data_IF_565143566260
#
_entry.id   IF_565143566260
#
_cell.length_a   1.000
_cell.length_b   1.000
_cell.length_c   1.000
_cell.angle_alpha   90.00
_cell.angle_beta   90.00
_cell.angle_gamma   90.00
#
_symmetry.space_group_name_H-M   'P 1'
#
loop_
_entity.id
_entity.type
_entity.pdbx_description
1 polymer ?
#
# COMPACT_ATOMS: atom_id res chain seq x y z
N UNK A 1 2.23 7.51 -21.66
CA UNK A 1 1.90 6.13 -21.03
C UNK A 1 0.87 5.34 -20.22
N UNK A 2 0.88 4.04 -20.99
CA UNK A 2 -0.31 3.13 -21.01
C UNK A 2 0.00 2.47 -20.25
N UNK A 3 -1.00 2.37 -18.77
CA UNK A 3 -0.96 1.66 -17.67
C UNK A 3 -1.37 0.25 -18.29
N UNK A 4 -0.41 -0.78 -18.95
CA UNK A 4 -0.76 -1.75 -19.47
C UNK A 4 0.83 -2.82 -19.27
N UNK A 5 0.77 -3.54 -18.54
CA UNK A 5 1.96 -4.66 -17.99
C UNK A 5 1.76 -5.85 -19.62
N UNK A 6 2.99 -6.00 -20.24
CA UNK A 6 2.94 -7.16 -21.17
C UNK A 6 4.36 -8.07 -20.81
N UNK A 7 3.86 -9.50 -21.01
CA UNK A 7 4.59 -10.31 -20.81
C UNK A 7 6.02 -10.10 -21.80
N UNK A 8 6.85 -10.39 -21.52
CA UNK A 8 8.01 -10.93 -22.89
C UNK A 8 7.78 -11.35 -24.08
N UNK A 9 7.58 -10.55 -25.10
CA UNK A 9 7.32 -11.39 -26.38
C UNK A 9 5.74 -11.19 -26.86
N UNK A 10 5.18 -10.91 -26.36
CA UNK A 10 3.50 -10.70 -26.62
C UNK A 10 3.02 -9.43 -26.63
N UNK A 11 2.37 -9.11 -27.45
CA UNK A 11 2.05 -7.94 -27.92
C UNK A 11 0.59 -7.44 -27.07
N UNK A 12 0.19 -8.34 -26.52
CA UNK A 12 -1.48 -8.58 -26.04
C UNK A 12 -1.14 -7.79 -24.36
N UNK A 13 -1.71 -6.96 -23.55
CA UNK A 13 -1.99 -6.55 -22.38
C UNK A 13 -2.16 -7.53 -21.76
N UNK A 14 -1.28 -8.09 -20.97
CA UNK A 14 -1.57 -9.17 -19.85
C UNK A 14 -2.86 -8.51 -18.88
N UNK A 15 -2.65 -7.79 -18.33
CA UNK A 15 -3.63 -6.83 -17.73
C UNK A 15 -3.61 -5.30 -18.56
N UNK A 16 -4.56 -4.71 -18.81
CA UNK A 16 -4.62 -3.49 -18.65
C UNK A 16 -5.46 -2.17 -17.21
N UNK A 17 -5.48 -1.24 -17.26
CA UNK A 17 -6.15 -0.48 -16.79
C UNK A 17 -7.12 -0.67 -16.81
N UNK A 18 -7.75 -0.86 -17.80
CA UNK A 18 -9.27 -0.90 -18.27
C UNK A 18 -9.83 -2.49 -17.38
N UNK A 19 -9.04 -3.51 -17.50
CA UNK A 19 -9.46 -4.25 -16.69
C UNK A 19 -9.52 -4.09 -15.12
N UNK A 20 -8.89 -3.30 -14.50
CA UNK A 20 -8.78 -2.99 -13.05
C UNK A 20 -10.44 -2.47 -12.94
N UNK A 21 -10.80 -1.39 -14.13
CA UNK A 21 -12.41 -0.36 -14.03
C UNK A 21 -13.26 -1.20 -14.12
N UNK A 22 -13.24 -2.18 -14.99
CA UNK A 22 -14.43 -4.00 -14.81
C UNK A 22 -14.78 -4.19 -13.64
N UNK A 23 -13.14 -4.96 -13.17
CA UNK A 23 -13.37 -5.82 -12.37
C UNK A 23 -13.15 -5.00 -10.60
N UNK A 24 -12.79 -4.23 -10.45
CA UNK A 24 -12.60 -3.01 -8.96
C UNK A 24 -13.96 -2.17 -9.13
N UNK A 25 -14.59 -2.07 -10.26
CA UNK A 25 -15.45 -0.97 -10.07
C UNK A 25 -15.02 0.42 -10.44
N UNK A 26 -15.35 1.78 -10.87
CA UNK A 26 -14.96 3.06 -11.85
C UNK A 26 -14.66 3.42 -11.03
N UNK A 27 -15.26 3.83 -9.29
CA UNK A 27 -14.91 4.33 -8.12
C UNK A 27 -13.77 3.99 -7.61
N UNK A 28 -13.61 2.62 -7.41
CA UNK A 28 -12.50 2.69 -6.74
C UNK A 28 -10.81 2.52 -7.61
N UNK A 29 -11.20 2.34 -8.53
CA UNK A 29 -10.04 2.93 -9.87
C UNK A 29 -9.61 4.61 -9.67
N UNK A 30 -10.65 5.28 -9.58
CA UNK A 30 -10.75 6.34 -9.10
C UNK A 30 -9.82 6.81 -8.09
N UNK A 31 -10.12 6.38 -6.98
CA UNK A 31 -9.60 6.13 -5.12
C UNK A 31 -8.46 5.88 -5.50
N UNK A 32 -8.04 4.83 -5.98
CA UNK A 32 -6.54 4.41 -6.15
C UNK A 32 -5.58 5.56 -6.79
N UNK A 33 -6.20 5.86 -8.37
CA UNK A 33 -5.61 6.93 -8.69
C UNK A 33 -5.28 8.26 -8.01
N UNK A 34 -6.33 8.97 -7.43
CA UNK A 34 -6.63 10.08 -6.25
C UNK A 34 -5.04 10.17 -5.21
N UNK A 35 -5.24 8.43 -4.63
CA UNK A 35 -3.97 7.99 -3.91
C UNK A 35 -2.76 8.28 -4.35
N UNK A 36 -2.36 7.36 -5.63
CA UNK A 36 -1.45 7.93 -6.33
C UNK A 36 -0.79 9.38 -6.52
N UNK A 37 -1.69 10.16 -6.84
CA UNK A 37 -1.11 11.28 -7.11
C UNK A 37 -1.13 12.41 -5.79
N UNK A 38 -1.80 12.43 -4.72
CA UNK A 38 -1.55 12.50 -3.72
C UNK A 38 -0.11 12.13 -3.31
N UNK A 39 0.09 10.74 -3.10
CA UNK A 39 1.75 10.43 -2.96
C UNK A 39 2.78 11.07 -4.03
N UNK A 40 2.80 10.98 -5.06
CA UNK A 40 3.20 11.62 -6.12
C UNK A 40 3.65 13.32 -5.38
N UNK A 41 2.58 13.99 -5.06
CA UNK A 41 2.97 15.04 -4.29
C UNK A 41 3.51 15.44 -3.02
N UNK A 42 3.28 14.52 -2.11
CA UNK A 42 4.53 14.02 -1.52
C UNK A 42 5.25 13.32 -1.47
N UNK A 43 5.76 12.86 -2.40
CA UNK A 43 7.01 12.38 -3.25
C UNK A 43 7.65 13.31 -3.51
N UNK A 44 7.42 14.35 -4.02
CA UNK A 44 7.75 15.69 -4.86
C UNK A 44 8.35 17.06 -3.35
N UNK A 45 7.80 16.55 -2.76
CA UNK A 45 7.64 17.41 -1.23
C UNK A 45 8.97 17.02 0.02
N UNK A 46 8.62 15.95 0.08
CA UNK A 46 9.99 15.72 0.70
C UNK A 46 10.15 13.85 0.63
N UNK A 47 11.28 13.32 1.01
CA UNK A 47 11.57 11.89 -0.16
C UNK A 47 12.06 11.18 1.41
N UNK A 48 12.26 11.91 2.79
CA UNK A 48 12.70 11.64 4.03
C UNK A 48 10.95 10.72 4.53
N UNK A 49 10.28 11.47 4.29
CA UNK A 49 8.65 11.16 4.75
C UNK A 49 8.58 10.07 4.20
N UNK A 50 8.49 9.57 2.72
CA UNK A 50 8.06 8.35 2.23
C UNK A 50 8.61 7.65 2.22
N UNK A 51 10.40 7.17 2.51
CA UNK A 51 11.13 6.28 3.10
C UNK A 51 10.69 5.90 4.43
N UNK A 52 9.99 6.74 5.22
CA UNK A 52 9.43 6.33 6.51
C UNK A 52 7.88 5.61 6.70
N UNK A 53 7.48 6.10 5.33
CA UNK A 53 6.09 5.43 4.80
C UNK A 53 6.10 4.45 4.78
N UNK A 54 6.96 4.00 3.59
CA UNK A 54 7.33 2.31 3.16
C UNK A 54 7.89 1.66 4.13
N UNK A 55 8.36 1.87 4.85
CA UNK A 55 8.92 1.30 6.12
C UNK A 55 7.68 0.90 6.93
N UNK A 56 6.84 1.89 7.24
CA UNK A 56 5.66 1.79 8.41
C UNK A 56 4.64 0.69 7.21
N UNK A 57 4.30 0.70 5.53
CA UNK A 57 3.69 -0.09 5.56
C UNK A 57 4.25 -1.37 5.46
N UNK A 58 5.47 -1.31 5.67
CA UNK A 58 5.98 -3.19 5.72
C UNK A 58 6.19 -3.62 6.81
N UNK A 59 5.86 -2.73 7.66
CA UNK A 59 5.26 -3.40 9.08
C UNK A 59 4.01 -3.21 9.78
N UNK A 60 2.82 -3.15 8.77
CA UNK A 60 1.34 -3.30 8.44
C UNK A 60 0.92 -4.28 8.28
N UNK A 61 0.13 -4.64 9.82
CA UNK A 61 -0.18 -6.34 9.52
C UNK A 61 -1.68 -6.32 8.08
N UNK A 62 -1.67 -5.19 7.71
CA UNK A 62 -3.15 -5.29 6.34
C UNK A 62 -1.84 -5.67 5.13
N UNK A 63 -1.04 -4.80 4.93
CA UNK A 63 -0.41 -5.17 3.51
C UNK A 63 0.64 -5.96 3.92
N UNK A 64 0.68 -6.54 4.98
CA UNK A 64 2.09 -7.55 4.54
C UNK A 64 1.50 -8.87 4.53
N UNK A 65 2.28 -9.79 4.35
CA UNK A 65 2.19 -10.95 3.78
C UNK A 65 2.13 -12.20 4.89
N UNK A 66 2.07 -11.53 6.28
CA UNK A 66 1.99 -12.12 7.55
C UNK A 66 0.92 -12.89 8.18
N UNK A 67 0.09 -12.45 7.45
CA UNK A 67 -1.71 -12.96 7.35
C UNK A 67 -1.58 -14.89 6.33
N UNK A 68 -0.62 -15.17 5.75
CA UNK A 68 -0.69 -16.43 5.39
C UNK A 68 -0.37 -17.59 6.16
N UNK A 69 -0.92 -18.93 6.55
CA UNK A 69 -1.09 -19.52 7.18
C UNK A 69 0.58 -20.03 7.12
N UNK A 70 1.28 -20.12 5.72
CA UNK A 70 2.30 -20.68 5.25
C UNK A 70 3.71 -20.19 5.51
N UNK A 71 3.70 -18.75 5.95
CA UNK A 71 4.60 -18.54 6.15
C UNK A 71 5.88 -19.13 7.30
N UNK A 72 6.67 -19.81 6.41
CA UNK A 72 7.56 -20.37 7.12
C UNK A 72 8.75 -19.66 8.49
N UNK A 73 8.38 -17.93 8.73
CA UNK A 73 9.10 -17.68 9.52
C UNK A 73 8.08 -16.86 10.51
N UNK A 74 7.15 -17.92 10.99
CA UNK A 74 5.99 -17.45 12.03
C UNK A 74 5.88 -17.93 13.06
N UNK A 75 6.83 -19.00 13.65
CA UNK A 75 6.72 -19.63 14.84
C UNK A 75 6.90 -18.77 16.24
N UNK A 76 7.90 -17.51 15.87
CA UNK A 76 8.96 -16.99 16.74
C UNK A 76 8.69 -15.29 16.64
N UNK A 77 7.84 -14.72 15.40
CA UNK A 77 7.62 -13.68 15.39
C UNK A 77 6.25 -13.10 15.83
N UNK A 78 6.62 -12.62 17.30
CA UNK A 78 5.39 -11.73 18.12
C UNK A 78 4.63 -10.49 17.58
N UNK A 79 3.42 -10.54 16.95
CA UNK A 79 2.67 -9.97 16.36
C UNK A 79 2.82 -8.13 17.43
N UNK A 80 3.54 -8.21 18.03
CA UNK A 80 3.14 -7.09 19.49
C UNK A 80 4.48 -6.76 19.18
N UNK A 81 5.66 -7.17 18.63
CA UNK A 81 7.02 -6.79 18.27
C UNK A 81 6.84 -5.81 17.34
N UNK A 82 6.02 -6.88 16.18
CA UNK A 82 6.37 -6.00 14.56
C UNK A 82 4.95 -4.56 14.95
N UNK A 83 3.97 -4.24 15.59
CA UNK A 83 3.42 -3.36 16.03
C UNK A 83 4.14 -2.13 16.42
N UNK A 84 5.38 -2.76 17.78
CA UNK A 84 6.32 -1.99 18.42
C UNK A 84 7.12 -1.56 17.33
N UNK A 85 7.37 -2.10 16.71
CA UNK A 85 8.71 -1.73 15.10
C UNK A 85 7.92 -0.36 14.98
N UNK A 86 6.64 -0.95 14.52
CA UNK A 86 5.94 0.16 13.13
C UNK A 86 5.72 1.61 14.12
N UNK A 87 5.18 1.29 15.19
CA UNK A 87 5.09 2.68 16.19
C UNK A 87 6.34 3.42 16.13
N UNK A 88 7.72 3.00 16.47
CA UNK A 88 8.57 3.67 16.13
C UNK A 88 9.04 4.71 15.51
N UNK A 89 8.71 3.95 13.99
CA UNK A 89 8.22 4.60 12.60
C UNK A 89 7.58 5.56 12.88
N UNK A 90 6.45 5.80 13.09
CA UNK A 90 5.61 6.65 13.21
C UNK A 90 5.71 7.77 14.01
N UNK A 91 6.43 7.10 15.54
CA UNK A 91 6.90 8.41 15.94
C UNK A 91 8.15 8.90 15.39
N UNK A 92 9.10 8.66 14.68
CA UNK A 92 9.99 9.11 13.96
C UNK A 92 9.62 10.07 13.09
N UNK A 93 8.25 9.51 11.75
CA UNK A 93 7.41 10.78 11.45
C UNK A 93 7.16 11.75 12.10
N UNK A 94 6.72 11.92 13.41
CA UNK A 94 5.99 12.77 13.98
C UNK A 94 6.91 13.77 14.58
N UNK A 95 7.97 13.18 14.59
CA UNK A 95 9.75 13.93 15.24
C UNK A 95 10.33 14.76 14.15
N UNK A 96 10.29 14.14 12.70
CA UNK A 96 10.72 14.51 11.49
C UNK A 96 9.67 15.69 11.01
N UNK A 97 8.65 15.86 11.52
CA UNK A 97 7.79 16.80 11.04
C UNK A 97 7.91 17.92 12.14
N UNK A 98 7.81 17.94 13.39
CA UNK A 98 8.22 18.65 14.08
C UNK A 98 9.85 19.34 13.80
N UNK A 99 11.04 18.81 13.85
CA UNK A 99 12.28 19.63 13.32
C UNK A 99 11.83 20.44 12.10
N UNK A 100 11.27 19.26 11.08
CA UNK A 100 11.48 20.12 9.56
C UNK A 100 10.38 21.60 9.55
N UNK A 101 9.24 21.23 9.91
CA UNK A 101 8.11 22.22 10.22
C UNK A 101 7.72 22.95 11.25
N UNK A 102 8.28 22.90 12.52
CA UNK A 102 7.73 23.57 13.43
C UNK A 102 6.58 23.46 14.27
N UNK A 103 6.64 23.78 15.49
CA UNK A 103 5.06 23.19 16.44
C UNK A 103 3.84 23.36 15.79
N UNK A 104 3.65 24.32 15.08
CA UNK A 104 2.84 24.88 14.53
C UNK A 104 1.92 23.99 13.21
N UNK A 105 3.11 23.48 12.49
CA UNK A 105 2.67 23.46 11.00
C UNK A 105 2.67 21.44 11.31
N UNK A 106 4.09 20.92 12.08
CA UNK A 106 3.44 19.55 12.20
C UNK A 106 2.31 18.22 12.60
N UNK A 107 1.69 19.05 13.66
CA UNK A 107 0.47 18.23 13.92
C UNK A 107 -0.29 17.65 12.64
N UNK A 108 -0.47 18.91 11.87
CA UNK A 108 -1.56 18.70 10.62
C UNK A 108 -0.90 18.08 9.65
N UNK A 109 0.33 18.22 9.42
CA UNK A 109 1.18 17.50 8.54
C UNK A 109 1.00 15.52 9.04
N UNK A 110 1.92 15.70 10.08
CA UNK A 110 1.38 14.17 10.79
C UNK A 110 -0.28 13.52 10.44
N UNK A 111 -0.84 14.33 11.02
CA UNK A 111 -2.49 13.78 10.65
C UNK A 111 -2.73 13.48 9.54
N UNK A 112 -2.17 14.53 8.50
CA UNK A 112 -2.46 14.61 7.07
C UNK A 112 -1.93 13.18 6.47
N UNK A 113 -0.16 12.92 6.93
CA UNK A 113 0.35 11.71 6.80
C UNK A 113 -0.36 10.70 6.84
N UNK A 114 -0.64 10.70 8.31
CA UNK A 114 -1.46 8.91 9.34
C UNK A 114 -2.38 8.89 8.19
N UNK A 115 -3.57 10.11 7.75
CA UNK A 115 -5.04 9.23 7.18
C UNK A 115 -4.85 9.08 6.01
N UNK A 116 -3.48 9.37 5.24
CA UNK A 116 -3.46 9.11 4.09
C UNK A 116 -2.87 7.23 3.87
N UNK A 117 -2.03 6.67 5.18
CA UNK A 117 -1.47 5.97 4.97
C UNK A 117 -2.82 4.95 5.74
N UNK A 118 -3.50 5.00 6.47
CA UNK A 118 -4.70 4.18 7.27
C UNK A 118 -5.73 4.40 5.75
N UNK A 119 -5.91 5.51 5.04
CA UNK A 119 -6.58 4.80 3.64
C UNK A 119 -6.10 3.97 2.38
N UNK A 120 -4.89 3.95 2.37
CA UNK A 120 -3.69 3.15 1.46
C UNK A 120 -4.17 1.64 2.34
N UNK A 121 -4.26 1.24 3.24
CA UNK A 121 -4.60 0.05 4.01
C UNK A 121 -6.00 -0.11 3.52
N UNK A 122 -6.79 0.04 3.74
CA UNK A 122 -8.29 0.25 3.27
C UNK A 122 -8.55 -0.33 2.35
N UNK A 123 -7.42 0.43 1.22
CA UNK A 123 -7.70 0.23 -0.03
C UNK A 123 -7.48 -1.32 -0.51
N UNK A 124 -6.20 -1.76 0.45
CA UNK A 124 -5.82 -2.86 -0.03
C UNK A 124 -6.54 -4.06 0.88
N UNK A 125 -7.20 -3.70 1.61
CA UNK A 125 -8.29 -4.60 2.31
C UNK A 125 -9.52 -4.84 1.10
N UNK A 126 -10.07 -3.99 1.15
CA UNK A 126 -11.04 -3.49 -0.42
C UNK A 126 -10.44 -4.84 -2.38
N UNK A 127 -9.34 -4.59 -1.94
CA UNK A 127 -8.33 -5.19 -3.31
C UNK A 127 -8.79 -6.68 -2.89
N UNK A 128 -8.34 -6.87 -1.71
CA UNK A 128 -8.18 -8.25 -1.24
C UNK A 128 -9.41 -8.57 -1.19
N UNK A 129 -10.02 -8.08 -0.99
CA UNK A 129 -12.13 -8.62 -0.73
C UNK A 129 -12.40 -8.71 -1.63
N UNK A 130 -11.86 -7.77 -2.82
CA UNK A 130 -12.59 -7.84 -4.07
C UNK A 130 -11.58 -8.84 -5.37
N UNK A 131 -11.28 -8.89 -5.34
CA UNK A 131 -10.05 -10.08 -5.54
C UNK A 131 -10.59 -11.67 -5.92
N UNK A 132 -10.73 -11.93 -4.24
CA UNK A 132 -10.90 -13.13 -3.45
C UNK A 132 -12.70 -13.56 -3.58
N UNK A 133 -13.30 -12.65 -4.39
CA UNK A 133 -15.26 -12.76 -4.30
C UNK A 133 -15.75 -12.59 -5.73
N UNK A 134 -14.32 -12.17 -6.75
CA UNK A 134 -15.05 -12.05 -8.00
C UNK A 134 -14.09 -12.35 -8.80
N UNK A 135 -12.96 -12.80 -8.77
CA UNK A 135 -11.61 -13.44 -9.73
C UNK A 135 -11.60 -14.59 -9.42
N UNK A 136 -11.36 -15.59 -10.17
CA UNK A 136 -11.18 -16.88 -9.66
C UNK A 136 -9.77 -16.66 -9.53
N UNK A 137 -8.78 -17.26 -8.71
CA UNK A 137 -7.55 -16.57 -8.39
C UNK A 137 -6.39 -17.19 -9.47
N UNK A 138 -7.14 -18.28 -9.88
CA UNK A 138 -6.60 -18.68 -11.39
C UNK A 138 -6.14 -17.89 -12.97
N UNK A 139 -6.91 -16.77 -12.62
CA UNK A 139 -6.84 -15.73 -13.57
C UNK A 139 -5.97 -14.88 -13.23
N UNK A 140 -5.60 -14.72 -12.19
CA UNK A 140 -4.68 -13.76 -12.19
C UNK A 140 -2.81 -14.12 -12.64
N UNK A 141 -2.30 -12.93 -12.59
CA UNK A 141 -0.71 -13.61 -13.29
C UNK A 141 -0.17 -14.33 -11.80
N UNK A 142 1.39 -15.37 -11.33
CA UNK A 142 1.21 -15.64 -10.56
C UNK A 142 2.21 -15.16 -9.89
N UNK A 143 2.43 -13.52 -10.17
CA UNK A 143 2.78 -12.96 -9.29
C UNK A 143 1.42 -11.96 -8.25
N UNK A 144 0.97 -12.21 -9.00
CA UNK A 144 -0.76 -11.61 -8.07
C UNK A 144 -0.87 -12.27 -7.56
N UNK A 145 -1.08 -13.95 -7.97
CA UNK A 145 -1.68 -14.74 -6.72
C UNK A 145 -1.08 -15.24 -5.65
N UNK A 146 0.54 -14.71 -5.79
CA UNK A 146 1.96 -14.83 -4.99
C UNK A 146 1.56 -13.71 -3.49
N UNK A 147 0.81 -12.62 -3.83
CA UNK A 147 0.77 -11.57 -3.32
C UNK A 147 -0.76 -11.32 -2.67
N UNK A 148 -1.56 -12.46 -2.99
CA UNK A 148 -2.82 -12.48 -2.63
C UNK A 148 -3.07 -14.02 -1.69
N UNK A 149 -2.79 -15.07 -1.57
CA UNK A 149 -2.54 -16.15 -0.96
C UNK A 149 -0.84 -16.10 -0.03
#
# INVERSE_FOLDING_TARGET
RTDCYHEQDTIDPLFSGKDWIKTLNKQFHNEMKQIRNDLIDIFQSDDIIIKLFYVILLFSNRISLYQTPQCILTSDINPLSIFKAQNIFVDLVYRYCLHQYGSNQAPILFLRYINKLMKIQQLVDEIKFTINNYIDITELSPLMQSLLV
#
